data_IF_072059099076
#
_entry.id   IF_072059099076
#
_cell.length_a   1.000
_cell.length_b   1.000
_cell.length_c   1.000
_cell.angle_alpha   90.00
_cell.angle_beta   90.00
_cell.angle_gamma   90.00
#
_symmetry.space_group_name_H-M   'P 1'
#
loop_
_entity.id
_entity.type
_entity.pdbx_description
1 polymer ?
#
# COMPACT_ATOMS: atom_id res chain seq x y z
N UNK A 1 2.05 17.55 -9.58
CA UNK A 1 1.65 18.03 -10.05
C UNK A 1 1.10 17.18 -11.23
N UNK A 2 0.21 16.33 -12.24
CA UNK A 2 0.16 15.96 -13.14
C UNK A 2 -0.74 16.60 -14.12
N UNK A 3 -0.40 17.14 -15.51
CA UNK A 3 -1.38 18.04 -16.33
C UNK A 3 -1.29 16.86 -17.39
N UNK A 4 -2.71 16.83 -17.80
CA UNK A 4 -3.05 15.55 -18.57
C UNK A 4 -3.71 16.51 -20.17
N UNK A 5 -3.05 16.28 -21.15
CA UNK A 5 -3.53 16.90 -22.42
C UNK A 5 -3.82 15.83 -23.35
N UNK A 6 -5.27 16.11 -23.43
CA UNK A 6 -6.15 15.33 -24.50
C UNK A 6 -6.12 15.78 -25.80
N UNK A 7 -6.41 16.57 -26.26
CA UNK A 7 -6.60 17.61 -27.30
C UNK A 7 -5.99 18.81 -27.27
N UNK A 8 -6.24 19.93 -28.51
CA UNK A 8 -5.83 21.19 -28.36
C UNK A 8 -6.88 22.42 -27.50
N UNK A 9 -8.03 21.58 -26.89
CA UNK A 9 -8.94 22.36 -25.87
C UNK A 9 -9.31 21.79 -24.52
N UNK A 10 -8.82 20.51 -24.61
CA UNK A 10 -9.15 19.61 -23.50
C UNK A 10 -8.07 19.44 -22.51
N UNK A 11 -7.62 20.08 -21.33
CA UNK A 11 -6.80 19.42 -20.31
C UNK A 11 -7.25 19.52 -18.86
N UNK A 12 -6.66 18.56 -18.46
CA UNK A 12 -6.84 17.99 -16.89
C UNK A 12 -5.73 18.21 -16.24
N UNK A 13 -5.89 18.59 -14.97
CA UNK A 13 -4.67 18.76 -13.73
C UNK A 13 -5.41 18.31 -12.63
N UNK A 14 -3.98 17.22 -11.92
CA UNK A 14 -4.50 17.22 -10.81
C UNK A 14 -3.24 17.03 -9.52
N UNK A 15 -3.17 17.68 -8.32
CA UNK A 15 -2.01 18.06 -7.09
C UNK A 15 -2.18 17.07 -6.28
N UNK A 16 -1.25 16.42 -5.52
CA UNK A 16 -1.01 16.23 -4.41
C UNK A 16 0.25 16.28 -4.06
N UNK A 17 0.17 17.01 -2.57
CA UNK A 17 1.20 16.88 -1.72
C UNK A 17 1.68 15.57 -0.79
N UNK A 18 2.61 15.34 -0.51
CA UNK A 18 2.63 13.70 0.43
C UNK A 18 4.19 14.26 1.36
N UNK A 19 3.83 14.31 3.08
CA UNK A 19 4.71 13.82 3.71
C UNK A 19 5.22 12.41 3.79
N UNK A 20 6.24 12.71 3.25
CA UNK A 20 6.92 10.85 3.48
C UNK A 20 5.39 9.77 2.65
N UNK A 21 5.23 8.93 3.31
CA UNK A 21 3.82 8.20 2.75
C UNK A 21 2.32 8.39 3.03
N UNK A 22 2.40 9.43 3.60
CA UNK A 22 1.03 10.38 4.20
C UNK A 22 0.46 11.66 3.42
N UNK A 23 -0.62 11.68 2.63
CA UNK A 23 -1.35 12.49 1.78
C UNK A 23 -1.90 13.66 2.77
N UNK A 24 -0.86 14.84 2.39
CA UNK A 24 -1.65 16.13 3.10
C UNK A 24 -2.35 16.84 2.57
N UNK A 25 -1.68 17.12 1.12
CA UNK A 25 -3.22 17.74 0.44
C UNK A 25 -3.21 17.42 -0.80
N UNK A 26 -4.84 17.64 -1.21
CA UNK A 26 -5.15 17.21 -2.76
C UNK A 26 -5.60 18.37 -3.34
N UNK A 27 -5.40 18.53 -4.83
CA UNK A 27 -5.94 20.02 -5.65
C UNK A 27 -6.61 19.08 -6.73
N UNK A 28 -7.86 19.47 -7.09
CA UNK A 28 -8.50 19.44 -8.59
C UNK A 28 -8.41 20.44 -9.62
N UNK A 29 -8.09 20.93 -11.00
CA UNK A 29 -7.97 22.06 -11.32
C UNK A 29 -9.30 21.97 -11.73
N UNK A 30 -10.30 21.43 -11.95
CA UNK A 30 -11.47 21.51 -12.58
C UNK A 30 -12.50 22.02 -11.50
N UNK A 31 -12.24 21.62 -10.18
CA UNK A 31 -12.98 22.18 -9.04
C UNK A 31 -12.21 23.80 -8.39
N UNK A 32 -11.08 23.95 -8.87
CA UNK A 32 -10.38 24.94 -8.02
C UNK A 32 -10.42 24.92 -6.53
N UNK A 33 -10.37 23.73 -5.74
CA UNK A 33 -10.54 23.20 -4.74
C UNK A 33 -9.18 22.59 -4.24
N UNK A 34 -8.45 23.09 -3.45
CA UNK A 34 -7.56 22.86 -2.47
C UNK A 34 -7.91 22.11 -1.28
N UNK A 35 -7.98 20.78 -1.00
CA UNK A 35 -8.19 20.09 -0.12
C UNK A 35 -7.17 19.51 1.39
N UNK A 36 -7.18 19.90 2.55
CA UNK A 36 -6.58 19.30 3.30
C UNK A 36 -7.23 18.18 3.32
N UNK A 37 -5.99 17.36 3.38
CA UNK A 37 -6.35 15.57 3.77
C UNK A 37 -6.37 15.45 5.51
N UNK A 38 -5.75 16.36 5.96
CA UNK A 38 -5.06 15.89 7.42
C UNK A 38 -5.12 16.77 8.51
N UNK A 39 -5.81 16.95 9.50
CA UNK A 39 -5.86 18.09 10.58
C UNK A 39 -5.14 18.99 10.34
N UNK A 40 -4.30 18.52 10.62
CA UNK A 40 -2.91 18.92 10.85
C UNK A 40 -2.05 19.76 9.25
N UNK A 41 -2.64 19.42 8.55
CA UNK A 41 -2.32 20.32 6.94
C UNK A 41 -2.09 21.46 6.86
N UNK A 42 -2.48 22.23 7.26
CA UNK A 42 -1.98 23.61 7.62
C UNK A 42 -1.00 23.82 8.29
N UNK A 43 -0.06 23.37 9.07
CA UNK A 43 1.01 22.99 9.80
C UNK A 43 0.93 23.98 10.49
N UNK A 44 1.76 25.18 10.57
CA UNK A 44 1.87 26.57 11.34
C UNK A 44 1.82 27.90 10.73
N UNK A 45 1.89 27.58 9.86
CA UNK A 45 1.34 28.74 9.01
C UNK A 45 -0.11 29.48 9.23
N UNK A 46 -0.05 30.82 8.79
CA UNK A 46 -1.23 31.76 9.41
C UNK A 46 -2.06 31.82 7.90
N UNK A 47 -3.26 32.05 8.27
CA UNK A 47 -4.63 31.95 6.99
C UNK A 47 -4.13 32.46 6.17
N UNK A 48 -3.52 33.84 6.44
CA UNK A 48 -2.41 34.75 4.94
C UNK A 48 -1.24 33.94 4.42
N UNK A 49 -0.42 33.57 4.69
CA UNK A 49 0.00 32.41 3.92
C UNK A 49 -0.49 31.49 3.04
N UNK A 50 -1.09 30.67 4.15
CA UNK A 50 -2.25 29.83 3.48
C UNK A 50 -2.72 29.91 2.06
N UNK A 51 -3.07 31.30 2.04
CA UNK A 51 -4.07 31.85 1.26
C UNK A 51 -3.18 32.42 -0.13
N UNK A 52 -1.85 32.76 0.31
CA UNK A 52 -0.69 33.55 -0.70
C UNK A 52 -0.19 31.68 -1.80
N UNK A 53 -0.06 30.71 -0.91
CA UNK A 53 0.43 29.41 -1.29
C UNK A 53 -0.98 28.67 -2.21
N UNK A 54 -2.13 28.94 -1.85
CA UNK A 54 -2.93 28.57 -2.42
C UNK A 54 -3.57 29.02 -4.19
N UNK A 55 -3.38 30.44 -3.88
CA UNK A 55 -3.09 31.73 -4.95
C UNK A 55 -2.35 31.13 -6.05
N UNK A 56 -0.62 31.07 -4.85
CA UNK A 56 0.26 30.14 -6.43
C UNK A 56 0.20 29.54 -6.84
N UNK A 57 -0.39 28.39 -6.29
CA UNK A 57 -0.42 27.38 -7.18
C UNK A 57 -1.79 26.97 -7.81
N UNK A 58 -2.45 27.50 -8.03
CA UNK A 58 -4.10 28.18 -8.77
C UNK A 58 -3.42 29.29 -9.70
N UNK A 59 -2.79 29.26 -9.36
CA UNK A 59 -2.20 30.56 -10.88
C UNK A 59 -0.83 29.69 -11.64
N UNK A 60 0.20 28.72 -10.88
CA UNK A 60 0.63 27.85 -11.70
C UNK A 60 -0.67 26.81 -12.18
N UNK A 61 -1.24 26.31 -11.79
CA UNK A 61 -1.67 25.70 -12.18
C UNK A 61 -2.71 25.69 -13.69
N UNK A 62 -3.00 27.15 -14.28
CA UNK A 62 -3.31 27.65 -15.54
C UNK A 62 -2.69 27.84 -16.41
N UNK A 63 -1.45 28.41 -15.53
CA UNK A 63 -0.29 29.28 -16.79
C UNK A 63 0.68 27.74 -17.03
N UNK A 64 0.90 26.67 -16.17
CA UNK A 64 1.89 26.05 -16.56
C UNK A 64 1.74 25.19 -18.00
N UNK A 65 0.00 24.42 -17.79
CA UNK A 65 -0.21 23.81 -19.03
C UNK A 65 -0.19 24.96 -20.53
N UNK A 66 -0.77 26.02 -19.87
CA UNK A 66 -1.32 27.24 -21.23
C UNK A 66 0.31 26.97 -21.77
N UNK A 67 1.41 27.08 -21.42
CA UNK A 67 2.86 27.58 -21.94
C UNK A 67 3.06 26.07 -22.32
N UNK A 68 2.77 24.85 -22.31
CA UNK A 68 3.02 23.71 -23.16
C UNK A 68 1.80 23.57 -24.13
N UNK A 69 0.63 23.95 -24.12
CA UNK A 69 -0.58 24.22 -24.95
C UNK A 69 0.08 25.38 -26.21
N UNK A 70 0.60 25.79 -25.63
CA UNK A 70 0.77 27.28 -27.10
C UNK A 70 2.37 26.86 -27.53
N UNK A 71 2.85 25.75 -27.56
CA UNK A 71 4.41 25.12 -28.01
C UNK A 71 4.19 23.89 -28.87
N UNK A 72 2.68 23.18 -28.01
CA UNK A 72 2.73 22.00 -29.24
C UNK A 72 3.61 21.72 -30.42
N UNK A 73 3.27 22.56 -31.20
CA UNK A 73 4.19 22.18 -32.57
C UNK A 73 5.48 22.68 -32.52
N UNK A 74 5.83 23.60 -31.79
CA UNK A 74 7.32 24.19 -31.89
C UNK A 74 7.92 22.68 -30.78
N UNK A 75 7.60 22.26 -30.18
CA UNK A 75 8.49 21.04 -29.06
C UNK A 75 7.95 19.85 -29.51
N UNK A 76 7.03 19.72 -30.57
CA UNK A 76 6.88 18.24 -31.53
C UNK A 76 5.90 17.38 -30.56
N UNK A 77 5.26 17.87 -29.56
CA UNK A 77 4.19 17.43 -28.79
C UNK A 77 3.24 16.65 -29.57
N UNK A 78 3.25 15.33 -29.34
CA UNK A 78 1.43 14.74 -29.99
C UNK A 78 0.58 14.38 -28.79
N UNK A 79 -0.51 14.43 -29.14
CA UNK A 79 -1.70 14.53 -28.18
C UNK A 79 -2.63 12.94 -28.53
N UNK A 80 -2.38 12.49 -26.98
CA UNK A 80 -2.51 12.79 -26.10
C UNK A 80 -1.37 12.90 -24.97
N UNK A 81 -0.92 13.92 -24.38
CA UNK A 81 0.85 13.70 -23.96
C UNK A 81 0.07 14.24 -22.22
N UNK A 82 0.79 13.69 -21.51
CA UNK A 82 1.35 14.25 -20.04
C UNK A 82 2.67 14.35 -19.32
N UNK A 83 2.58 15.96 -18.54
CA UNK A 83 3.45 16.76 -18.14
C UNK A 83 3.45 16.38 -16.64
N UNK A 84 4.64 16.04 -16.03
CA UNK A 84 4.39 15.72 -14.46
C UNK A 84 5.33 17.18 -14.08
N UNK A 85 4.68 17.60 -12.82
CA UNK A 85 6.09 18.67 -12.12
C UNK A 85 5.89 17.62 -10.42
N UNK A 86 7.30 17.45 -10.42
CA UNK A 86 7.58 17.34 -8.94
C UNK A 86 8.49 18.49 -8.06
N UNK A 87 8.18 18.42 -6.96
CA UNK A 87 8.60 19.94 -6.46
C UNK A 87 8.42 19.50 -4.52
N UNK A 88 9.62 19.64 -3.89
CA UNK A 88 9.60 19.45 -2.53
C UNK A 88 10.99 19.88 -2.00
N UNK A 89 11.06 19.39 -1.12
CA UNK A 89 11.83 20.12 0.58
C UNK A 89 12.32 18.58 0.93
N UNK A 90 14.00 18.39 1.57
CA UNK A 90 13.65 17.26 2.25
C UNK A 90 14.36 18.42 3.83
N UNK A 91 14.44 17.37 5.34
CA UNK A 91 15.78 17.84 6.27
C UNK A 91 16.17 16.72 6.73
N UNK A 92 17.17 17.64 6.63
CA UNK A 92 18.03 16.71 7.09
C UNK A 92 19.29 17.08 8.73
N UNK A 93 19.44 16.28 9.06
CA UNK A 93 19.68 16.74 10.77
C UNK A 93 21.04 17.30 10.63
N UNK A 94 21.20 18.49 11.15
CA UNK A 94 22.66 18.97 11.43
C UNK A 94 23.37 19.71 9.70
N UNK A 95 22.21 19.39 8.72
CA UNK A 95 22.44 20.32 7.34
C UNK A 95 21.45 21.26 6.90
N UNK A 96 22.00 21.83 5.83
CA UNK A 96 20.61 22.57 5.38
C UNK A 96 19.57 21.80 4.63
N UNK A 97 18.84 21.90 4.57
CA UNK A 97 17.58 21.85 3.51
C UNK A 97 17.58 21.61 2.07
N UNK A 98 17.71 20.29 1.32
CA UNK A 98 18.17 19.41 0.20
C UNK A 98 16.23 19.98 -0.72
N UNK A 99 16.89 20.90 -1.54
CA UNK A 99 15.31 21.26 -2.54
C UNK A 99 15.70 20.69 -3.40
N UNK A 100 14.18 20.37 -4.69
CA UNK A 100 13.58 19.96 -5.80
C UNK A 100 12.84 20.76 -6.33
N UNK A 101 13.10 20.60 -8.12
CA UNK A 101 11.73 20.53 -8.45
C UNK A 101 12.36 20.31 -10.08
N UNK A 102 11.29 18.83 -10.46
CA UNK A 102 11.84 18.51 -11.86
C UNK A 102 10.34 18.53 -12.56
N UNK A 103 10.64 18.39 -14.23
CA UNK A 103 9.66 18.37 -15.13
C UNK A 103 10.23 17.11 -15.63
N UNK A 104 8.56 16.15 -15.93
CA UNK A 104 8.86 15.19 -16.65
C UNK A 104 7.89 14.90 -17.83
N UNK A 105 8.16 14.23 -18.79
CA UNK A 105 7.23 14.38 -20.36
C UNK A 105 7.31 12.97 -20.67
N UNK A 106 5.60 12.41 -20.54
CA UNK A 106 5.75 11.17 -20.93
C UNK A 106 5.87 9.75 -20.28
N UNK A 107 5.97 10.84 -18.87
CA UNK A 107 6.94 9.71 -17.48
C UNK A 107 8.18 9.66 -17.93
N UNK A 108 8.99 10.43 -18.91
CA UNK A 108 10.56 10.70 -18.59
C UNK A 108 11.24 12.48 -18.60
N UNK A 109 12.35 11.81 -17.64
CA UNK A 109 13.09 13.24 -16.99
C UNK A 109 13.06 14.05 -18.17
N UNK A 110 12.25 15.38 -18.48
CA UNK A 110 12.43 16.66 -19.27
C UNK A 110 13.65 17.68 -19.13
N UNK A 111 13.26 18.42 -17.44
CA UNK A 111 14.35 18.92 -16.88
C UNK A 111 14.10 19.10 -15.54
N UNK A 112 15.37 19.92 -15.04
CA UNK A 112 15.42 19.70 -13.55
C UNK A 112 15.88 21.29 -13.20
N UNK A 113 15.36 22.00 -11.95
CA UNK A 113 15.51 23.21 -11.28
C UNK A 113 16.85 23.26 -10.61
N UNK A 114 17.89 23.54 -10.88
CA UNK A 114 19.08 24.12 -9.96
C UNK A 114 19.40 25.40 -9.96
N UNK A 115 19.43 25.97 -8.68
CA UNK A 115 19.52 27.48 -7.94
C UNK A 115 18.96 27.94 -8.45
N UNK A 116 19.27 28.82 -9.74
CA UNK A 116 17.99 29.98 -10.29
C UNK A 116 17.53 29.32 -11.94
N UNK A 117 18.18 28.51 -12.30
CA UNK A 117 18.37 27.97 -13.70
C UNK A 117 17.57 26.60 -13.73
N UNK A 118 17.07 26.35 -14.89
CA UNK A 118 16.52 25.13 -15.49
C UNK A 118 17.51 24.49 -16.81
N UNK A 119 17.97 22.72 -16.00
CA UNK A 119 18.97 22.52 -16.93
C UNK A 119 18.35 21.00 -17.74
N UNK A 120 18.34 20.63 -18.97
CA UNK A 120 18.01 19.92 -19.52
C UNK A 120 17.82 18.65 -19.02
N UNK A 121 17.25 17.75 -19.24
CA UNK A 121 17.77 16.37 -18.79
C UNK A 121 18.40 15.85 -20.27
N UNK A 122 19.55 15.00 -20.30
CA UNK A 122 19.98 14.21 -21.62
C UNK A 122 18.87 13.44 -22.72
N UNK A 123 18.18 13.06 -21.56
CA UNK A 123 16.84 11.81 -22.28
C UNK A 123 15.71 12.54 -23.03
N UNK A 124 15.69 14.16 -22.41
CA UNK A 124 14.47 14.93 -22.96
C UNK A 124 15.34 15.03 -24.47
N UNK A 125 16.22 15.11 -24.96
CA UNK A 125 17.26 15.58 -26.40
C UNK A 125 16.71 16.88 -26.92
N UNK A 126 16.35 17.38 -27.67
CA UNK A 126 16.52 18.53 -28.34
C UNK A 126 15.34 19.50 -27.64
N UNK A 127 14.19 18.17 -27.49
CA UNK A 127 12.63 19.07 -26.52
C UNK A 127 13.44 19.40 -25.46
N UNK A 128 14.13 19.02 -24.60
CA UNK A 128 14.32 19.55 -23.21
C UNK A 128 15.21 20.75 -23.75
N UNK A 129 16.45 20.45 -24.26
CA UNK A 129 16.80 22.30 -24.57
C UNK A 129 16.12 23.29 -24.96
N UNK A 130 15.05 23.08 -25.74
CA UNK A 130 14.14 24.26 -26.30
C UNK A 130 13.03 24.77 -25.11
N UNK A 131 12.65 23.58 -24.66
CA UNK A 131 11.90 24.01 -23.02
C UNK A 131 12.12 24.66 -22.25
N UNK A 132 14.05 24.07 -21.36
CA UNK A 132 14.33 25.01 -20.59
C UNK A 132 15.01 26.35 -20.90
N UNK A 133 15.63 26.67 -22.83
CA UNK A 133 15.32 27.80 -22.51
C UNK A 133 14.91 28.58 -22.81
N UNK A 134 13.74 28.24 -23.06
CA UNK A 134 12.33 29.11 -22.74
C UNK A 134 11.93 29.61 -21.36
N UNK A 135 11.94 28.33 -20.31
CA UNK A 135 11.88 28.71 -18.97
C UNK A 135 13.11 29.65 -18.10
N UNK A 136 14.40 29.20 -18.75
CA UNK A 136 14.86 30.08 -17.93
C UNK A 136 15.22 31.69 -18.53
N UNK A 137 14.47 32.00 -19.61
CA UNK A 137 13.76 33.46 -19.85
C UNK A 137 12.80 34.28 -18.28
N UNK A 138 12.13 33.16 -17.82
CA UNK A 138 11.80 33.86 -16.99
C UNK A 138 12.09 33.95 -15.67
N UNK A 139 13.56 34.98 -15.74
CA UNK A 139 13.90 35.21 -14.54
C UNK A 139 13.10 35.61 -12.63
N UNK A 140 12.54 36.23 -13.12
CA UNK A 140 11.29 36.47 -12.06
C UNK A 140 10.49 35.54 -10.76
N UNK A 141 10.36 34.72 -12.01
CA UNK A 141 9.25 33.09 -11.48
C UNK A 141 10.75 32.54 -11.45
N UNK A 142 11.71 32.63 -11.62
CA UNK A 142 13.07 31.78 -11.27
C UNK A 142 13.35 32.18 -9.90
N UNK A 143 13.80 33.03 -9.73
CA UNK A 143 13.76 33.82 -8.38
C UNK A 143 12.77 33.05 -7.21
N UNK A 144 11.47 33.50 -7.57
CA UNK A 144 10.67 33.21 -6.45
C UNK A 144 10.37 31.38 -6.45
N UNK A 145 10.99 31.09 -7.42
CA UNK A 145 10.90 29.35 -7.41
C UNK A 145 11.96 29.09 -6.14
N UNK A 146 13.16 29.81 -6.05
CA UNK A 146 14.40 29.41 -5.60
C UNK A 146 13.66 29.93 -4.20
N UNK A 147 13.02 31.18 -3.71
CA UNK A 147 12.96 31.57 -2.77
C UNK A 147 11.85 30.81 -1.74
N UNK A 148 10.79 29.59 -2.77
CA UNK A 148 10.25 29.04 -2.40
C UNK A 148 11.04 27.78 -1.72
N UNK A 149 11.82 27.28 -2.51
CA UNK A 149 12.28 26.05 -1.97
C UNK A 149 13.28 26.18 -0.76
N UNK A 150 13.77 27.62 -0.78
CA UNK A 150 15.20 27.07 0.51
C UNK A 150 14.29 28.17 1.42
N UNK A 151 13.22 28.83 1.19
CA UNK A 151 13.03 29.62 2.82
C UNK A 151 11.33 29.10 3.09
N UNK A 152 10.62 29.29 1.91
CA UNK A 152 8.82 28.69 2.12
C UNK A 152 8.57 27.22 2.82
N UNK A 153 9.32 26.65 1.79
CA UNK A 153 9.25 24.89 1.63
C UNK A 153 9.92 24.09 3.16
N UNK A 154 11.09 24.62 3.60
CA UNK A 154 11.55 23.91 4.99
C UNK A 154 10.74 24.65 5.78
N UNK A 155 10.56 25.88 6.09
CA UNK A 155 9.36 26.33 7.20
C UNK A 155 7.85 25.61 7.27
N UNK A 156 7.34 25.53 6.02
CA UNK A 156 6.44 24.43 6.13
C UNK A 156 6.54 23.39 6.66
N UNK A 157 7.33 22.42 5.97
CA UNK A 157 8.01 21.31 6.41
C UNK A 157 7.87 21.17 7.54
N UNK A 158 8.34 21.91 8.30
CA UNK A 158 8.94 21.99 10.13
C UNK A 158 7.80 22.12 10.76
N UNK A 159 6.52 22.54 10.30
CA UNK A 159 5.39 23.49 10.78
C UNK A 159 4.69 22.05 10.80
N UNK A 160 4.45 21.23 9.70
CA UNK A 160 4.02 20.22 9.02
C UNK A 160 4.61 19.08 10.05
N UNK A 161 5.64 19.42 10.68
CA UNK A 161 6.44 18.03 10.85
C UNK A 161 5.75 18.69 12.76
N UNK A 162 5.92 19.37 13.04
CA UNK A 162 5.65 19.63 15.16
C UNK A 162 4.09 19.61 14.23
N UNK A 163 2.55 20.16 14.07
CA UNK A 163 1.07 19.91 14.20
C UNK A 163 0.74 18.55 13.92
N UNK A 164 1.79 17.73 12.76
CA UNK A 164 1.29 16.55 12.51
C UNK A 164 1.94 15.13 13.65
N UNK A 165 2.69 15.34 14.54
CA UNK A 165 3.87 15.07 15.40
C UNK A 165 3.07 13.92 15.54
N UNK A 166 2.21 13.73 16.42
CA UNK A 166 0.73 12.53 17.29
C UNK A 166 0.69 11.61 16.26
N UNK A 167 0.32 12.32 14.85
CA UNK A 167 -0.30 11.33 13.86
C UNK A 167 0.89 10.64 13.25
N UNK A 168 2.32 11.33 12.86
CA UNK A 168 3.71 10.86 12.62
C UNK A 168 4.26 9.68 13.08
N UNK A 169 4.05 10.28 14.49
CA UNK A 169 5.03 9.11 15.54
C UNK A 169 3.66 8.24 16.22
N UNK A 170 2.66 8.15 15.49
CA UNK A 170 1.44 6.60 15.78
C UNK A 170 2.40 5.52 15.63
N UNK A 171 1.75 4.66 16.71
CA UNK A 171 2.35 3.53 15.87
C UNK A 171 0.95 2.26 15.79
N UNK A 172 0.76 1.57 15.11
CA UNK A 172 -0.97 1.06 14.76
C UNK A 172 -0.62 -0.07 14.66
N UNK A 173 -0.68 -1.37 15.50
CA UNK A 173 -0.65 -2.80 15.33
C UNK A 173 -0.99 -3.40 14.33
N UNK A 174 -0.23 -4.49 13.85
CA UNK A 174 -0.78 -5.29 12.31
C UNK A 174 -1.30 -5.93 12.67
N UNK A 175 -3.06 -6.68 11.89
CA UNK A 175 -3.40 -7.76 11.75
C UNK A 175 -2.53 -8.98 11.40
N UNK A 176 -2.62 -10.25 11.12
CA UNK A 176 -2.11 -11.26 10.33
C UNK A 176 -2.84 -11.78 10.02
N UNK A 177 -2.95 -13.05 9.32
CA UNK A 177 -3.38 -14.21 8.70
C UNK A 177 -2.52 -14.84 7.81
N UNK A 178 -3.29 -16.52 7.94
CA UNK A 178 -2.60 -17.21 7.02
C UNK A 178 -3.54 -17.78 5.97
N UNK A 179 -3.18 -18.02 4.67
CA UNK A 179 -4.29 -18.41 3.04
C UNK A 179 -3.23 -19.37 2.39
N UNK A 180 -3.82 -20.20 1.93
CA UNK A 180 -3.64 -20.57 0.27
C UNK A 180 -2.76 -19.86 -0.63
N UNK A 181 -2.47 -20.12 -1.25
CA UNK A 181 -2.38 -18.86 -2.73
C UNK A 181 -2.60 -20.63 -3.98
N UNK A 182 -2.57 -20.29 -5.05
CA UNK A 182 -2.85 -20.47 -6.36
C UNK A 182 -1.83 -21.86 -6.00
N UNK A 183 -2.00 -23.21 -6.22
CA UNK A 183 -1.14 -24.26 -5.95
C UNK A 183 0.11 -24.09 -7.43
N UNK A 184 1.53 -24.20 -6.86
CA UNK A 184 2.52 -23.86 -7.78
C UNK A 184 2.61 -25.37 -8.92
N UNK A 185 1.64 -26.48 -8.54
CA UNK A 185 2.34 -27.45 -9.15
C UNK A 185 1.80 -28.61 -8.13
N UNK A 186 1.19 -30.41 -8.51
CA UNK A 186 1.03 -31.46 -7.93
C UNK A 186 2.18 -31.42 -6.65
N UNK A 187 0.89 -31.59 -5.36
CA UNK A 187 2.29 -32.10 -4.51
C UNK A 187 2.65 -30.88 -3.93
N UNK A 188 2.55 -29.31 -4.64
CA UNK A 188 3.24 -28.34 -4.01
C UNK A 188 1.94 -27.17 -3.35
N UNK A 189 2.43 -26.89 -2.08
CA UNK A 189 1.38 -25.19 -1.41
C UNK A 189 2.15 -24.60 -1.68
N UNK A 190 1.12 -23.29 -1.74
CA UNK A 190 2.15 -21.96 -1.85
C UNK A 190 1.24 -21.40 -0.71
N UNK A 191 2.47 -21.39 0.45
CA UNK A 191 1.74 -20.57 1.34
C UNK A 191 1.67 -19.09 1.45
N UNK A 192 0.84 -18.06 2.15
CA UNK A 192 0.60 -16.81 2.09
C UNK A 192 0.41 -16.22 3.24
N UNK A 193 1.59 -15.32 3.62
CA UNK A 193 0.86 -14.60 5.43
C UNK A 193 0.78 -13.21 4.91
N UNK A 194 -0.37 -12.80 5.35
CA UNK A 194 -0.49 -11.17 5.21
C UNK A 194 -0.66 -10.90 5.74
N UNK A 195 -0.59 -9.75 6.14
CA UNK A 195 -0.02 -8.41 6.99
C UNK A 195 -0.80 -6.88 7.14
N UNK A 196 -1.42 -6.78 7.73
CA UNK A 196 -2.28 -5.52 6.92
C UNK A 196 -2.58 -4.08 8.40
N UNK A 197 -2.66 -3.62 8.37
CA UNK A 197 -3.50 -1.81 9.37
C UNK A 197 -1.76 -1.83 10.07
N UNK A 198 -0.81 -1.72 9.36
CA UNK A 198 0.31 -1.46 10.24
C UNK A 198 0.99 0.16 9.74
N UNK A 199 1.47 0.70 11.07
CA UNK A 199 2.31 1.71 10.63
C UNK A 199 3.09 2.16 11.63
N UNK A 200 4.36 2.66 11.66
CA UNK A 200 5.11 3.02 10.25
C UNK A 200 5.10 2.00 9.18
N UNK A 201 5.23 2.23 8.28
CA UNK A 201 5.85 1.44 6.62
C UNK A 201 7.01 0.34 6.96
N UNK A 202 7.64 0.32 8.03
CA UNK A 202 8.66 -0.40 8.34
C UNK A 202 8.47 -1.80 9.18
N UNK A 203 8.48 -2.64 8.29
CA UNK A 203 8.04 -3.99 8.65
C UNK A 203 8.99 -5.26 7.94
N UNK A 204 9.14 -6.16 8.70
CA UNK A 204 9.59 -7.23 8.61
C UNK A 204 8.61 -8.47 8.78
N UNK A 205 8.89 -9.27 7.73
CA UNK A 205 7.83 -10.56 7.45
C UNK A 205 8.26 -11.59 7.12
N UNK A 206 8.68 -13.00 7.66
CA UNK A 206 9.76 -13.52 7.30
C UNK A 206 9.07 -15.23 7.89
N UNK A 207 9.01 -16.35 6.85
CA UNK A 207 8.54 -17.73 7.00
C UNK A 207 9.81 -18.25 7.56
N UNK A 208 9.24 -19.02 8.49
CA UNK A 208 10.70 -19.70 9.79
C UNK A 208 9.96 -21.31 9.95
N UNK A 209 10.97 -21.69 10.04
CA UNK A 209 11.16 -23.70 10.57
C UNK A 209 11.42 -23.39 11.92
N UNK A 210 10.93 -23.29 12.84
CA UNK A 210 11.42 -23.08 13.98
C UNK A 210 12.07 -21.76 14.18
N UNK A 211 13.01 -21.66 14.58
CA UNK A 211 13.99 -20.07 14.67
C UNK A 211 14.80 -19.93 13.49
N UNK A 212 14.52 -20.79 12.22
CA UNK A 212 15.57 -20.52 11.40
C UNK A 212 14.39 -20.00 10.00
N UNK A 213 14.77 -19.15 9.35
CA UNK A 213 14.35 -17.98 8.37
C UNK A 213 14.71 -18.79 7.16
N UNK A 214 13.29 -19.15 6.30
CA UNK A 214 12.78 -19.72 5.42
C UNK A 214 13.54 -18.98 4.03
N UNK A 215 14.55 -19.14 3.21
CA UNK A 215 15.23 -18.85 2.00
C UNK A 215 14.32 -18.71 1.06
N UNK A 216 13.20 -19.28 0.76
CA UNK A 216 12.29 -19.48 -0.04
C UNK A 216 11.20 -18.49 0.04
N UNK A 217 10.87 -17.57 1.24
CA UNK A 217 10.38 -16.42 1.08
C UNK A 217 10.42 -15.05 0.12
N UNK A 218 9.34 -15.29 -0.41
CA UNK A 218 9.11 -14.50 -1.52
C UNK A 218 8.55 -12.72 -0.39
N UNK A 219 8.80 -11.94 -0.65
CA UNK A 219 8.36 -10.51 -0.41
C UNK A 219 7.61 -10.06 -1.55
N UNK A 220 6.06 -9.61 -1.40
CA UNK A 220 5.86 -8.82 -2.16
C UNK A 220 5.86 -7.27 -1.83
N UNK A 221 5.14 -6.53 -2.66
CA UNK A 221 5.35 -5.22 -2.59
C UNK A 221 4.29 -4.49 -1.34
N UNK A 222 4.69 -3.29 -0.70
CA UNK A 222 4.06 -2.76 0.44
C UNK A 222 2.79 -2.04 0.21
N UNK A 223 1.60 -2.16 0.12
CA UNK A 223 0.53 -1.77 -0.50
C UNK A 223 -0.07 -0.55 0.65
N UNK A 224 -0.27 0.77 0.00
CA UNK A 224 -1.24 1.75 1.05
C UNK A 224 -2.62 1.46 1.15
N UNK A 225 -3.35 1.59 2.50
CA UNK A 225 -4.35 2.04 2.79
C UNK A 225 -5.17 3.25 2.85
N UNK A 226 -5.91 3.35 2.63
CA UNK A 226 -7.23 4.87 2.71
C UNK A 226 -6.47 5.49 3.88
N UNK A 227 -6.81 4.73 4.91
CA UNK A 227 -6.66 5.17 6.12
C UNK A 227 -5.41 5.54 6.57
N UNK A 228 -4.02 5.08 5.95
CA UNK A 228 -2.51 5.30 5.80
C UNK A 228 -1.71 4.78 6.68
N UNK A 229 -2.36 3.30 6.43
CA UNK A 229 -1.79 2.44 7.18
C UNK A 229 -1.25 1.44 5.89
N UNK A 230 -0.63 0.34 6.47
CA UNK A 230 -0.15 -0.31 5.28
C UNK A 230 -0.20 -2.04 5.16
N UNK A 231 -0.62 -2.74 3.78
CA UNK A 231 -0.35 -4.14 3.65
C UNK A 231 0.70 -4.34 3.26
N UNK A 232 1.10 -5.87 3.36
CA UNK A 232 1.62 -6.37 2.65
C UNK A 232 1.62 -7.93 3.15
N UNK A 233 2.53 -8.70 1.90
CA UNK A 233 1.98 -10.03 2.01
C UNK A 233 3.24 -10.61 1.85
N UNK A 234 3.50 -12.36 2.19
CA UNK A 234 4.94 -13.07 1.83
C UNK A 234 4.65 -14.14 1.02
N UNK A 235 5.21 -14.88 0.17
CA UNK A 235 4.63 -16.06 -0.07
C UNK A 235 5.77 -17.09 0.31
N UNK A 236 5.51 -18.76 0.13
CA UNK A 236 6.64 -19.70 0.60
C UNK A 236 6.05 -20.78 -0.28
N UNK A 237 6.68 -21.04 -1.32
CA UNK A 237 6.33 -22.21 -2.12
C UNK A 237 6.72 -23.28 -1.56
N UNK A 238 6.75 -24.47 -0.79
CA UNK A 238 6.74 -25.79 -0.26
C UNK A 238 5.94 -27.08 -0.93
N UNK A 239 6.84 -28.39 -0.44
CA UNK A 239 6.12 -29.73 -0.57
C UNK A 239 5.10 -29.69 0.32
N UNK A 240 3.64 -29.59 0.09
CA UNK A 240 2.47 -30.21 0.90
C UNK A 240 3.32 -30.73 2.29
N UNK A 241 3.54 -31.78 2.42
CA UNK A 241 4.23 -32.48 3.51
C UNK A 241 5.53 -32.51 4.05
N UNK A 242 6.12 -30.88 3.64
CA UNK A 242 6.86 -30.20 4.46
C UNK A 242 6.22 -28.93 5.39
N UNK A 243 5.31 -28.45 4.53
CA UNK A 243 4.16 -27.30 5.07
C UNK A 243 4.34 -27.20 6.53
N UNK A 244 3.83 -28.79 7.21
CA UNK A 244 4.30 -28.80 8.94
C UNK A 244 5.49 -28.12 9.49
N UNK A 245 5.08 -27.63 11.04
CA UNK A 245 5.87 -27.05 11.44
C UNK A 245 6.67 -25.64 10.75
N UNK A 246 6.09 -24.95 9.98
CA UNK A 246 6.05 -23.68 9.24
C UNK A 246 5.42 -22.65 9.92
N UNK A 247 6.04 -21.75 10.37
CA UNK A 247 5.30 -20.14 11.06
C UNK A 247 5.71 -19.10 9.89
N UNK A 248 4.88 -18.12 9.97
CA UNK A 248 5.04 -16.46 9.88
C UNK A 248 5.18 -15.88 10.69
N UNK A 249 6.57 -15.07 10.90
CA UNK A 249 6.81 -14.21 11.77
C UNK A 249 6.72 -12.71 11.62
N UNK A 250 6.55 -11.80 12.02
CA UNK A 250 6.04 -10.50 11.93
C UNK A 250 6.84 -9.79 13.10
N UNK A 251 7.39 -8.51 12.66
CA UNK A 251 8.34 -7.77 13.17
C UNK A 251 7.94 -6.26 12.88
N UNK A 252 7.78 -6.00 13.86
CA UNK A 252 6.94 -4.35 13.43
C UNK A 252 7.45 -3.54 15.02
N UNK A 253 7.59 -2.05 14.59
CA UNK A 253 7.85 -1.20 15.78
C UNK A 253 6.43 -0.76 16.96
N UNK A 254 5.26 -1.23 16.50
CA UNK A 254 4.29 -1.09 17.34
C UNK A 254 3.85 -2.45 18.12
N UNK A 255 5.06 -3.53 17.83
CA UNK A 255 4.84 -4.41 18.97
C UNK A 255 6.04 -4.81 20.35
N UNK A 256 6.76 -3.30 20.22
CA UNK A 256 7.53 -3.57 21.56
C UNK A 256 8.50 -4.67 21.34
N UNK A 257 8.75 -5.26 20.82
CA UNK A 257 9.25 -6.13 20.64
C UNK A 257 8.98 -7.80 21.05
N UNK A 258 7.56 -8.01 20.52
CA UNK A 258 7.02 -9.18 21.12
C UNK A 258 6.25 -9.35 19.06
N UNK A 259 7.27 -10.24 19.17
CA UNK A 259 7.04 -11.02 17.18
C UNK A 259 5.55 -11.62 17.58
N UNK A 260 5.13 -11.15 16.67
CA UNK A 260 3.78 -12.19 16.50
C UNK A 260 4.54 -13.57 15.48
N UNK A 261 3.69 -14.45 15.51
CA UNK A 261 3.70 -15.62 15.17
C UNK A 261 2.47 -16.55 15.03
N UNK A 262 2.86 -16.57 13.41
CA UNK A 262 1.50 -17.43 13.16
C UNK A 262 2.03 -19.39 12.53
N UNK A 263 1.59 -20.01 13.15
CA UNK A 263 1.90 -21.30 12.80
C UNK A 263 0.78 -21.79 11.77
N UNK A 264 1.45 -22.68 10.50
CA UNK A 264 0.82 -23.04 9.50
C UNK A 264 -0.23 -24.70 9.98
N UNK A 265 -1.74 -24.19 10.60
CA UNK A 265 -2.29 -25.69 10.70
C UNK A 265 -2.62 -25.96 8.92
N UNK A 266 -2.12 -27.20 8.85
CA UNK A 266 -3.13 -28.12 8.05
C UNK A 266 -3.96 -28.72 8.16
N UNK A 267 -5.37 -27.84 7.71
CA UNK A 267 -6.43 -28.57 8.10
C UNK A 267 -6.74 -29.83 7.83
N UNK A 268 -6.84 -30.59 8.80
CA UNK A 268 -7.10 -32.21 7.77
C UNK A 268 -8.66 -31.66 8.75
N UNK A 269 -8.98 -32.59 7.21
CA UNK A 269 -10.58 -32.63 7.13
C UNK A 269 -11.28 -33.45 8.22
N UNK A 270 -11.64 -33.03 9.38
CA UNK A 270 -11.85 -33.43 10.61
C UNK A 270 -13.04 -34.02 10.29
N UNK A 271 -13.84 -33.84 10.02
CA UNK A 271 -15.33 -34.47 9.06
C UNK A 271 -14.66 -35.75 8.24
N UNK A 272 -13.73 -36.16 7.84
CA UNK A 272 -13.33 -37.36 7.29
C UNK A 272 -13.19 -38.20 8.44
N UNK A 273 -12.24 -38.07 9.34
CA UNK A 273 -12.41 -38.86 10.61
C UNK A 273 -13.44 -39.21 11.70
N UNK A 274 -14.40 -38.08 11.40
CA UNK A 274 -15.74 -38.39 12.10
C UNK A 274 -16.55 -39.43 10.74
N UNK A 275 -16.64 -39.29 9.74
CA UNK A 275 -17.26 -40.15 9.25
C UNK A 275 -16.52 -41.84 8.96
N UNK A 276 -15.28 -41.79 9.44
CA UNK A 276 -14.58 -43.17 9.25
C UNK A 276 -14.64 -43.61 10.55
N UNK A 277 -14.86 -43.07 11.23
CA UNK A 277 -14.62 -43.55 12.63
C UNK A 277 -15.95 -44.01 13.14
N UNK A 278 -16.87 -43.06 13.46
CA UNK A 278 -17.86 -42.71 14.38
C UNK A 278 -19.20 -43.61 13.57
N UNK A 279 -19.32 -43.38 12.70
CA UNK A 279 -20.42 -44.22 11.80
C UNK A 279 -20.36 -45.75 11.35
N UNK A 280 -18.91 -45.77 11.48
CA UNK A 280 -19.30 -47.75 11.57
C UNK A 280 -19.33 -48.40 13.16
N UNK A 281 -18.79 -47.36 14.03
CA UNK A 281 -18.86 -47.47 15.76
C UNK A 281 -20.41 -47.53 15.64
N UNK A 282 -21.09 -46.62 15.28
CA UNK A 282 -22.62 -46.87 15.98
C UNK A 282 -23.20 -47.76 14.94
N UNK A 283 -23.08 -47.97 13.51
CA UNK A 283 -23.59 -49.20 12.70
C UNK A 283 -23.11 -50.62 13.72
N UNK A 284 -22.06 -51.06 13.93
CA UNK A 284 -21.82 -52.39 14.94
C UNK A 284 -22.70 -52.15 16.28
N UNK A 285 -22.85 -51.27 17.28
CA UNK A 285 -23.57 -51.04 18.12
C UNK A 285 -24.89 -51.04 18.16
N UNK A 286 -25.43 -51.10 16.66
CA UNK A 286 -27.06 -50.96 16.40
C UNK A 286 -27.04 -52.55 16.15
N UNK A 287 -26.07 -53.12 15.15
CA UNK A 287 -25.84 -54.75 15.21
C UNK A 287 -25.92 -55.45 16.27
N UNK A 288 -25.25 -55.03 17.28
CA UNK A 288 -25.04 -55.97 18.18
C UNK A 288 -26.33 -55.72 19.06
N UNK A 289 -26.99 -54.62 19.27
CA UNK A 289 -28.23 -54.48 20.26
C UNK A 289 -29.33 -55.09 19.57
N UNK A 290 -29.78 -55.17 18.02
CA UNK A 290 -30.38 -55.80 17.44
C UNK A 290 -30.64 -57.59 17.07
N UNK A 291 -29.06 -58.01 17.59
CA UNK A 291 -28.93 -59.42 17.78
C UNK A 291 -28.81 -59.85 18.62
N UNK A 292 -28.57 -58.65 20.04
CA UNK A 292 -29.16 -59.49 21.19
C UNK A 292 -30.52 -59.17 21.40
N UNK A 293 -31.55 -58.67 20.67
CA UNK A 293 -32.68 -58.25 21.34
C UNK A 293 -33.42 -59.99 20.32
N UNK A 294 -32.88 -59.92 19.48
CA UNK A 294 -33.52 -61.37 18.91
C UNK A 294 -33.26 -62.85 19.56
N UNK A 295 -31.92 -62.36 20.07
CA UNK A 295 -31.79 -63.82 20.68
C UNK A 295 -32.67 -64.20 22.11
N UNK A 296 -32.67 -62.81 22.72
CA UNK A 296 -33.71 -62.43 23.70
C UNK A 296 -35.34 -62.94 23.25
N UNK A 297 -35.75 -62.69 22.45
CA UNK A 297 -37.68 -62.85 21.25
C UNK A 297 -37.46 -64.58 21.25
N UNK A 298 -36.66 -65.08 21.03
CA UNK A 298 -36.50 -66.94 20.84
C UNK A 298 -35.93 -67.64 22.41
N UNK A 299 -36.52 -66.96 23.37
CA UNK A 299 -36.38 -67.25 24.58
C UNK A 299 -37.69 -66.77 25.36
N UNK A 300 -38.73 -67.80 24.52
CA UNK A 300 -40.18 -67.26 25.23
C UNK A 300 -40.57 -68.79 25.51
N UNK A 301 -40.77 -69.07 26.59
CA UNK A 301 -41.17 -70.84 26.69
C UNK A 301 -42.66 -70.81 26.89
N UNK A 302 -43.32 -71.83 25.97
CA UNK A 302 -44.37 -72.19 25.97
C UNK A 302 -44.57 -72.71 27.35
N UNK A 303 -45.98 -71.82 27.76
CA UNK A 303 -46.62 -72.23 29.39
C UNK A 303 -48.04 -73.37 28.62
N UNK A 304 -47.28 -74.73 29.14
CA UNK A 304 -48.71 -75.59 29.11
C UNK A 304 -49.58 -75.53 30.01
N UNK A 305 -50.91 -75.37 29.68
CA UNK A 305 -52.02 -75.32 30.88
C UNK A 305 -52.69 -76.94 31.01
N UNK A 306 -52.19 -77.39 32.19
CA UNK A 306 -53.00 -78.55 32.61
C UNK A 306 -54.80 -78.79 32.98
N UNK A 307 -55.22 -79.07 33.11
CA UNK A 307 -56.90 -78.83 33.43
C UNK A 307 -56.74 -79.35 34.70
N UNK A 308 -57.99 -78.85 35.84
CA UNK A 308 -58.64 -79.37 37.12
C UNK A 308 -59.95 -79.80 37.14
N UNK A 309 -60.59 -80.92 36.96
CA UNK A 309 -62.17 -80.54 37.10
C UNK A 309 -62.92 -79.96 36.20
#
# INVERSE_FOLDING_TARGET
>A
MTASFYNHSWTQNLGSAWLDGLQTHGWDSKKGIFMYKRPWSKGNFSEKELREEERTLQTFSIIFPLIFQNHVHQWQLEYPFQVQVAKGCGLHVGESSVGFMKIAYEGSDLMSFQNTSWWPSPKGGRRAQQVSKLFNQYHVVNLRIRAHIIDICPRFLLGLLEAGKADLQRQVRPEAWLSTGPSPGPGRLLLVCHVSGFYPKPVWVMWMRGEQEHQGTRRGEVLPHADGTWYLQTSLDVEAREAADLSCRVRHSSLEGQDMVFYWEQHRPVGLVFLAGVVPLVLLAGLALWLWKRRKSHKTPQRTGLPLE
#
